data_IF_695879830865
#
_entry.id   IF_695879830865
#
_cell.length_a   1.000
_cell.length_b   1.000
_cell.length_c   1.000
_cell.angle_alpha   90.00
_cell.angle_beta   90.00
_cell.angle_gamma   90.00
#
_symmetry.space_group_name_H-M   'P 1'
#
loop_
_entity.id
_entity.type
_entity.pdbx_description
1 polymer ?
#
# COMPACT_ATOMS: atom_id res chain seq x y z
N UNK A 1 -6.01 4.22 6.42
CA UNK A 1 -5.69 3.94 4.62
C UNK A 1 -6.68 3.44 3.73
N UNK A 2 -7.33 4.12 2.63
CA UNK A 2 -8.32 2.95 1.69
C UNK A 2 -7.47 2.64 0.41
N UNK A 3 -7.49 1.64 0.31
CA UNK A 3 -6.49 1.17 -1.44
C UNK A 3 -7.80 1.12 -2.50
N UNK A 4 -8.51 1.93 -3.74
CA UNK A 4 -9.12 1.51 -4.40
C UNK A 4 -8.50 0.33 -4.87
N UNK A 5 -10.25 0.09 -5.29
CA UNK A 5 -10.31 -1.24 -6.26
C UNK A 5 -9.45 -0.55 -7.32
N UNK A 6 -8.77 -1.75 -8.07
CA UNK A 6 -8.24 -1.66 -9.08
C UNK A 6 -6.59 -1.10 -8.81
N UNK A 7 -6.01 -0.87 -8.00
CA UNK A 7 -4.67 -0.57 -7.62
C UNK A 7 -3.86 -1.63 -8.02
N UNK A 8 -3.07 -1.02 -8.68
CA UNK A 8 -1.95 -1.86 -9.47
C UNK A 8 -0.66 -1.84 -8.70
N UNK A 9 0.02 -3.38 -9.24
CA UNK A 9 1.09 -3.15 -8.45
C UNK A 9 2.36 -2.06 -8.28
N UNK A 10 3.05 -2.11 -7.76
CA UNK A 10 4.06 -0.79 -7.64
C UNK A 10 3.52 0.40 -7.26
N UNK A 11 1.76 1.09 -6.90
CA UNK A 11 1.37 1.67 -6.54
C UNK A 11 1.84 2.65 -5.33
N UNK A 12 2.08 3.93 -5.50
CA UNK A 12 2.11 4.22 -4.33
C UNK A 12 1.43 5.15 -3.40
N UNK A 13 1.13 5.21 -2.41
CA UNK A 13 0.55 5.76 -1.71
C UNK A 13 1.05 6.79 -0.22
N UNK A 14 0.93 7.97 -0.57
CA UNK A 14 1.20 8.75 0.76
C UNK A 14 0.40 8.74 1.38
N UNK A 15 1.24 8.61 2.81
CA UNK A 15 0.45 9.09 4.14
C UNK A 15 0.91 10.11 4.78
N UNK A 16 0.44 11.22 4.62
CA UNK A 16 0.87 12.56 5.03
C UNK A 16 1.20 12.47 6.37
N UNK A 17 2.23 13.20 7.27
CA UNK A 17 2.55 13.48 8.78
C UNK A 17 2.63 12.01 9.24
N UNK A 18 2.88 10.94 8.79
CA UNK A 18 3.03 9.85 9.09
C UNK A 18 4.44 9.09 9.08
N UNK A 19 5.27 9.61 8.77
CA UNK A 19 6.73 9.31 8.65
C UNK A 19 7.52 9.82 9.31
N UNK A 20 9.19 10.33 9.00
CA UNK A 20 9.82 10.56 10.73
C UNK A 20 9.38 12.36 11.10
N UNK A 21 9.86 11.93 12.54
CA UNK A 21 9.92 13.26 13.09
C UNK A 21 10.58 14.20 12.19
N UNK A 22 10.74 15.53 11.98
CA UNK A 22 11.54 16.67 11.37
C UNK A 22 12.48 16.93 12.59
N UNK A 23 13.91 16.87 11.98
CA UNK A 23 15.03 17.28 13.37
C UNK A 23 14.83 18.59 13.51
N UNK A 24 14.31 19.74 13.03
CA UNK A 24 14.25 20.65 13.49
C UNK A 24 12.82 21.22 13.40
N UNK A 25 11.59 20.74 13.56
CA UNK A 25 10.40 20.54 13.62
C UNK A 25 9.27 20.28 14.25
N UNK A 26 8.23 20.67 15.08
CA UNK A 26 7.33 20.01 15.52
C UNK A 26 6.25 18.89 14.35
N UNK A 27 7.06 18.91 13.19
CA UNK A 27 5.92 18.76 12.38
C UNK A 27 6.88 17.02 12.03
N UNK A 28 5.85 16.03 11.57
CA UNK A 28 6.44 14.46 10.82
C UNK A 28 6.25 14.70 9.46
N UNK A 29 7.31 14.28 8.87
CA UNK A 29 7.42 13.85 7.39
C UNK A 29 6.32 12.55 6.91
N UNK A 30 6.15 12.37 5.33
CA UNK A 30 5.32 12.06 5.06
C UNK A 30 6.14 9.80 4.97
N UNK A 31 5.10 9.54 5.33
CA UNK A 31 4.84 7.76 4.74
C UNK A 31 5.12 7.58 3.62
N UNK A 32 5.71 7.03 3.14
CA UNK A 32 5.47 6.26 1.43
C UNK A 32 5.12 4.74 1.53
N UNK A 33 4.05 4.24 1.40
CA UNK A 33 3.70 3.08 1.26
C UNK A 33 3.76 2.58 -0.56
N UNK A 34 4.36 1.39 -0.82
CA UNK A 34 4.48 0.81 -2.25
C UNK A 34 3.34 -0.66 -2.24
N UNK A 35 2.69 -0.49 -2.95
CA UNK A 35 1.61 -1.58 -2.99
C UNK A 35 2.31 -2.92 -3.53
N UNK A 36 2.56 -4.10 -2.93
CA UNK A 36 3.30 -5.06 -3.85
C UNK A 36 1.53 -6.19 -3.86
N UNK A 37 1.50 -6.84 -5.26
CA UNK A 37 0.43 -7.83 -5.07
C UNK A 37 0.97 -9.12 -5.73
N UNK A 38 0.81 -9.92 -4.76
CA UNK A 38 1.09 -11.23 -5.12
C UNK A 38 -0.34 -12.00 -5.71
N UNK A 39 0.30 -12.51 -6.48
CA UNK A 39 -0.99 -13.76 -7.45
C UNK A 39 -0.22 -14.87 -7.34
N UNK A 40 -1.50 -15.66 -6.13
CA UNK A 40 -2.02 -17.17 -5.94
C UNK A 40 -1.03 -17.84 -7.11
N UNK A 41 -0.08 -18.82 -6.71
CA UNK A 41 0.06 -19.62 -7.59
C UNK A 41 -0.88 -21.29 -8.07
N UNK A 42 -1.22 -21.02 -6.61
CA UNK A 42 -2.56 -22.56 -6.55
C UNK A 42 -3.92 -21.88 -6.20
N UNK A 43 -4.75 -22.15 -6.90
CA UNK A 43 -6.53 -21.78 -7.05
C UNK A 43 -6.84 -23.03 -6.50
N UNK A 44 -7.88 -23.19 -5.65
CA UNK A 44 -8.70 -24.14 -5.01
C UNK A 44 -9.82 -24.08 -6.38
N UNK A 45 -11.03 -25.36 -6.27
CA UNK A 45 -11.39 -25.48 -7.15
C UNK A 45 -12.85 -24.08 -7.50
N UNK A 46 -13.01 -23.36 -6.39
CA UNK A 46 -14.05 -22.45 -6.20
C UNK A 46 -13.21 -21.22 -6.94
N UNK A 47 -12.02 -21.00 -6.74
CA UNK A 47 -11.38 -19.90 -6.51
C UNK A 47 -11.42 -19.75 -8.22
N UNK A 48 -11.14 -20.90 -9.15
CA UNK A 48 -11.38 -21.12 -10.67
C UNK A 48 -12.60 -20.89 -11.43
N UNK A 49 -13.65 -21.07 -10.50
CA UNK A 49 -14.84 -20.87 -11.47
C UNK A 49 -15.17 -19.56 -11.25
N UNK A 50 -14.69 -18.64 -10.13
CA UNK A 50 -15.20 -17.18 -10.73
C UNK A 50 -14.11 -16.59 -11.72
#
# INVERSE_FOLDING_TARGET
>A
MKIPAGTQTETNFRLRGKGAPLMRGNNNGDHIVTVFIDVPKKLNKDQRRL
#
